data_IF_634154605966
#
_entry.id   IF_634154605966
#
_cell.length_a   1.000
_cell.length_b   1.000
_cell.length_c   1.000
_cell.angle_alpha   90.00
_cell.angle_beta   90.00
_cell.angle_gamma   90.00
#
_symmetry.space_group_name_H-M   'P 1'
#
loop_
_entity.id
_entity.type
_entity.pdbx_description
1 polymer ?
#
# COMPACT_ATOMS: atom_id res chain seq x y z
N UNK A 1 -13.52 0.93 2.32
CA UNK A 1 -14.17 0.92 3.97
C UNK A 1 -13.19 0.26 5.06
N UNK A 2 -12.00 0.76 5.96
CA UNK A 2 -11.04 -0.60 6.49
C UNK A 2 -11.86 -0.94 7.54
N UNK A 3 -11.86 -2.20 7.88
CA UNK A 3 -12.36 -2.58 9.38
C UNK A 3 -11.31 -3.18 10.17
N UNK A 4 -11.17 -2.34 11.08
CA UNK A 4 -10.07 -2.85 12.17
C UNK A 4 -10.71 -2.99 13.26
N UNK A 5 -10.29 -3.97 13.83
CA UNK A 5 -10.81 -4.56 15.14
C UNK A 5 -9.25 -4.55 16.55
N UNK A 6 -9.99 -4.13 17.55
CA UNK A 6 -9.08 -4.41 18.77
C UNK A 6 -9.66 -5.32 20.02
N UNK A 7 -8.92 -6.08 20.25
CA UNK A 7 -9.14 -6.95 21.68
C UNK A 7 -7.70 -6.63 22.67
N UNK A 8 -8.40 -6.26 23.80
CA UNK A 8 -7.67 -6.14 24.78
C UNK A 8 -8.62 -6.35 26.33
N UNK A 9 -8.12 -7.03 27.16
CA UNK A 9 -9.60 -7.14 28.08
C UNK A 9 -8.65 -5.90 29.38
N UNK A 10 -7.96 -4.97 29.22
CA UNK A 10 -7.78 -4.17 30.20
C UNK A 10 -8.28 -2.64 28.98
N UNK A 11 -9.79 -2.18 29.63
CA UNK A 11 -10.52 -1.43 29.55
C UNK A 11 -9.62 0.08 28.86
N UNK A 12 -8.85 0.06 29.87
CA UNK A 12 -7.87 1.71 29.59
C UNK A 12 -6.48 0.98 28.65
N UNK A 13 -6.04 0.22 28.15
CA UNK A 13 -5.48 -0.24 27.05
C UNK A 13 -6.28 -0.35 25.96
N UNK A 14 -7.39 -1.09 26.01
CA UNK A 14 -7.97 -0.84 24.71
C UNK A 14 -8.34 0.82 24.36
N UNK A 15 -8.77 1.71 25.06
CA UNK A 15 -9.40 2.93 25.25
C UNK A 15 -8.22 3.85 24.50
N UNK A 16 -6.98 3.63 24.66
CA UNK A 16 -5.67 4.36 24.37
C UNK A 16 -5.85 3.66 22.69
N UNK A 17 -5.73 2.09 22.62
CA UNK A 17 -5.61 1.71 21.14
C UNK A 17 -6.13 2.12 20.63
N UNK A 18 -7.52 2.41 20.80
CA UNK A 18 -8.86 2.34 20.31
C UNK A 18 -8.81 4.09 19.34
N UNK A 19 -8.20 5.04 20.44
CA UNK A 19 -7.98 6.57 19.91
C UNK A 19 -6.70 6.99 19.38
N UNK A 20 -5.61 6.01 19.67
CA UNK A 20 -4.62 5.65 18.42
C UNK A 20 -4.77 5.39 16.69
N UNK A 21 -5.48 4.30 17.03
CA UNK A 21 -6.52 3.92 15.89
C UNK A 21 -6.64 5.87 14.99
N UNK A 22 -8.33 5.88 15.94
CA UNK A 22 -8.86 7.10 15.05
C UNK A 22 -7.96 8.13 14.71
N UNK A 23 -6.91 8.14 15.66
CA UNK A 23 -6.06 9.70 15.57
C UNK A 23 -5.31 9.51 13.90
N UNK A 24 -4.82 7.63 13.77
CA UNK A 24 -3.83 7.77 12.46
C UNK A 24 -4.74 8.11 11.04
N UNK A 25 -6.22 7.33 11.15
CA UNK A 25 -7.24 7.13 9.95
C UNK A 25 -7.51 8.60 10.01
N UNK A 26 -7.69 9.39 10.79
CA UNK A 26 -8.12 10.59 10.08
C UNK A 26 -7.25 11.52 9.95
N UNK A 27 -5.88 11.33 10.38
CA UNK A 27 -5.11 12.25 9.73
C UNK A 27 -4.37 11.96 8.30
N UNK A 28 -5.15 10.44 7.97
CA UNK A 28 -4.62 10.08 6.55
C UNK A 28 -6.24 9.85 5.81
N UNK A 29 -6.94 10.60 6.40
CA UNK A 29 -8.48 10.61 5.77
C UNK A 29 -8.79 9.40 5.43
N UNK A 30 -8.73 8.17 5.89
CA UNK A 30 -9.05 6.73 5.55
C UNK A 30 -10.22 6.51 5.88
N UNK A 31 -11.38 5.91 5.31
CA UNK A 31 -12.63 5.93 5.69
C UNK A 31 -12.57 4.55 6.38
N UNK A 32 -13.09 4.32 7.50
CA UNK A 32 -12.73 3.22 8.32
C UNK A 32 -14.21 3.10 9.45
N UNK A 33 -14.04 1.35 9.91
CA UNK A 33 -14.94 1.24 10.94
C UNK A 33 -14.16 0.50 11.98
N UNK A 34 -14.41 0.84 13.12
CA UNK A 34 -13.41 0.49 14.66
C UNK A 34 -14.71 -0.68 15.01
N UNK A 35 -13.72 -1.91 15.13
CA UNK A 35 -14.50 -2.02 16.36
C UNK A 35 -13.28 -2.42 17.89
N UNK A 36 -13.93 -2.59 19.27
CA UNK A 36 -13.16 -2.65 20.29
C UNK A 36 -14.07 -3.63 21.01
N UNK A 37 -13.18 -4.56 21.27
CA UNK A 37 -13.36 -5.90 22.43
C UNK A 37 -12.88 -6.33 23.80
N UNK A 38 -13.54 -6.13 24.51
CA UNK A 38 -12.59 -6.65 26.03
C UNK A 38 -12.99 -8.38 25.72
N UNK A 39 -13.69 -9.02 25.71
CA UNK A 39 -13.63 -10.56 25.17
C UNK A 39 -13.97 -11.28 24.21
N UNK A 40 -12.98 -12.28 24.13
CA UNK A 40 -12.33 -13.40 23.01
C UNK A 40 -13.29 -13.72 22.56
N UNK A 41 -14.49 -14.15 22.94
CA UNK A 41 -15.74 -14.74 22.74
C UNK A 41 -16.49 -14.25 21.54
N UNK A 42 -16.84 -12.78 22.10
CA UNK A 42 -17.49 -11.50 21.26
C UNK A 42 -16.78 -11.02 20.33
N UNK A 43 -15.57 -10.99 20.20
CA UNK A 43 -14.38 -10.53 18.94
C UNK A 43 -14.66 -11.92 17.73
N UNK A 44 -14.65 -13.16 18.30
CA UNK A 44 -14.52 -14.36 17.07
C UNK A 44 -15.84 -14.23 17.05
N UNK A 45 -16.56 -14.43 17.63
CA UNK A 45 -18.35 -13.64 16.92
C UNK A 45 -18.87 -13.12 15.73
N UNK A 46 -17.90 -11.63 16.34
CA UNK A 46 -18.24 -10.80 15.22
C UNK A 46 -16.94 -10.75 14.17
N UNK A 47 -15.81 -11.69 14.78
CA UNK A 47 -15.28 -11.80 12.90
C UNK A 47 -15.22 -12.77 11.98
N UNK A 48 -16.64 -13.51 12.75
CA UNK A 48 -17.27 -14.40 11.23
C UNK A 48 -17.92 -14.02 10.36
N UNK A 49 -18.92 -12.83 11.16
CA UNK A 49 -20.24 -11.76 10.26
C UNK A 49 -19.25 -10.56 9.65
N UNK A 50 -17.99 -10.05 10.30
CA UNK A 50 -17.41 -8.63 9.97
C UNK A 50 -16.63 -8.67 9.20
N UNK A 51 -15.49 -9.60 9.31
CA UNK A 51 -13.93 -10.30 8.35
C UNK A 51 -13.31 -8.50 8.19
N UNK A 52 -12.86 -8.59 9.62
CA UNK A 52 -11.66 -7.79 9.34
C UNK A 52 -10.71 -7.43 8.84
N UNK A 53 -9.58 -6.33 8.41
CA UNK A 53 -8.84 -6.21 7.62
C UNK A 53 -7.70 -5.71 8.48
N UNK A 54 -7.36 -5.55 9.54
CA UNK A 54 -6.36 -5.41 10.60
C UNK A 54 -7.51 -5.74 12.26
N UNK A 55 -6.39 -6.85 12.82
CA UNK A 55 -6.85 -7.20 14.36
C UNK A 55 -5.21 -7.40 15.03
N UNK A 56 -5.96 -6.06 15.44
CA UNK A 56 -5.00 -5.81 16.92
C UNK A 56 -5.31 -6.39 18.35
N UNK A 57 -4.48 -7.56 18.60
CA UNK A 57 -4.75 -8.64 19.46
C UNK A 57 -3.66 -8.48 20.87
N UNK A 58 -4.37 -8.21 21.96
CA UNK A 58 -3.66 -8.63 23.51
C UNK A 58 -3.09 -10.06 23.08
N UNK A 59 -2.13 -10.67 23.84
CA UNK A 59 -1.37 -11.67 24.17
C UNK A 59 -2.12 -12.34 25.62
N UNK A 60 -2.12 -10.99 26.80
CA UNK A 60 -2.29 -11.61 28.13
C UNK A 60 -3.54 -11.43 28.26
N UNK A 61 -4.37 -12.38 28.49
CA UNK A 61 -5.85 -12.09 28.32
C UNK A 61 -6.09 -13.63 29.28
N UNK A 62 -6.95 -13.35 30.36
CA UNK A 62 -7.45 -14.62 31.15
C UNK A 62 -8.20 -15.64 31.08
N UNK A 63 -8.93 -15.61 29.79
CA UNK A 63 -10.10 -16.68 29.75
C UNK A 63 -9.48 -17.44 28.33
N UNK A 64 -8.74 -16.79 27.36
CA UNK A 64 -8.41 -17.28 26.16
C UNK A 64 -7.05 -16.56 25.63
N UNK A 65 -5.96 -16.54 25.65
CA UNK A 65 -4.66 -15.94 25.46
C UNK A 65 -4.94 -15.45 23.69
N UNK A 66 -4.18 -14.37 23.22
CA UNK A 66 -4.20 -13.39 21.57
C UNK A 66 -4.07 -14.68 20.69
N UNK A 67 -2.87 -15.63 21.23
CA UNK A 67 -2.43 -16.55 20.33
C UNK A 67 -3.46 -17.91 20.13
N UNK A 68 -4.20 -18.43 20.95
CA UNK A 68 -5.79 -19.45 20.57
C UNK A 68 -6.56 -18.31 20.25
N UNK A 69 -6.68 -17.04 20.53
CA UNK A 69 -7.65 -15.95 19.32
C UNK A 69 -6.98 -16.17 18.24
N UNK A 70 -5.88 -15.86 18.22
CA UNK A 70 -5.17 -15.90 16.01
C UNK A 70 -5.40 -17.17 15.60
N UNK A 71 -4.89 -18.37 16.51
CA UNK A 71 -5.54 -19.48 16.17
C UNK A 71 -6.40 -19.53 15.22
N UNK A 72 -7.75 -19.61 15.90
CA UNK A 72 -8.78 -19.51 15.75
C UNK A 72 -9.45 -18.18 14.79
N UNK A 73 -8.80 -17.39 14.62
CA UNK A 73 -9.09 -16.26 13.84
C UNK A 73 -8.36 -16.41 12.52
N UNK A 74 -7.74 -16.79 12.20
CA UNK A 74 -6.57 -17.27 11.13
C UNK A 74 -7.18 -18.72 10.35
N UNK A 75 -8.37 -19.40 10.77
CA UNK A 75 -9.64 -20.13 10.51
C UNK A 75 -10.83 -19.38 9.71
N UNK A 76 -11.22 -18.11 10.23
CA UNK A 76 -12.22 -17.48 10.27
C UNK A 76 -12.23 -16.47 9.05
N UNK A 77 -10.64 -15.74 9.10
CA UNK A 77 -10.29 -14.62 8.38
C UNK A 77 -8.87 -15.20 7.51
N UNK A 78 -9.01 -15.79 6.84
CA UNK A 78 -7.49 -15.86 5.98
C UNK A 78 -6.82 -14.58 5.43
N UNK A 79 -7.60 -13.54 5.47
CA UNK A 79 -7.34 -12.20 4.79
C UNK A 79 -6.68 -11.35 5.44
N UNK A 80 -6.96 -11.31 6.71
CA UNK A 80 -7.20 -10.37 7.83
C UNK A 80 -5.73 -10.25 8.54
N UNK A 81 -5.24 -9.36 8.59
CA UNK A 81 -3.77 -9.16 8.98
C UNK A 81 -3.94 -9.47 10.89
N UNK A 82 -2.83 -9.62 11.30
CA UNK A 82 -2.81 -9.45 12.65
C UNK A 82 -1.50 -8.77 13.32
N UNK A 83 -1.83 -7.89 14.18
CA UNK A 83 -0.53 -7.41 14.78
C UNK A 83 -0.81 -7.75 16.49
N UNK A 84 -0.09 -8.09 17.32
CA UNK A 84 0.32 -8.59 18.56
C UNK A 84 0.22 -7.35 19.65
N UNK A 85 -0.99 -7.39 20.58
CA UNK A 85 0.15 -5.85 21.56
C UNK A 85 0.38 -7.30 22.69
N UNK A 86 1.99 -6.51 23.47
CA UNK A 86 2.00 -7.21 25.11
C UNK A 86 3.22 -6.59 25.27
N UNK A 87 2.97 -6.86 27.10
CA UNK A 87 4.45 -6.75 27.83
C UNK A 87 5.12 -7.67 27.30
N UNK A 88 5.08 -8.67 27.26
CA UNK A 88 5.89 -10.00 26.85
C UNK A 88 6.50 -9.75 25.81
N UNK A 89 8.15 -9.41 25.40
CA UNK A 89 9.14 -9.46 24.91
C UNK A 89 9.35 -10.63 24.11
N UNK A 90 9.05 -11.87 25.22
CA UNK A 90 9.80 -13.17 25.21
C UNK A 90 8.46 -14.01 23.91
N UNK A 91 7.49 -14.01 23.84
CA UNK A 91 6.47 -14.54 23.46
C UNK A 91 6.57 -14.11 21.58
N UNK A 92 7.71 -13.07 21.09
CA UNK A 92 7.63 -12.52 19.68
C UNK A 92 7.97 -13.59 18.78
N UNK A 93 8.47 -14.75 19.15
CA UNK A 93 8.81 -16.08 18.84
C UNK A 93 7.75 -16.56 18.52
N UNK A 94 6.42 -16.73 19.69
CA UNK A 94 5.80 -17.45 19.33
C UNK A 94 4.43 -16.97 18.60
N UNK A 95 4.18 -15.82 18.32
CA UNK A 95 3.70 -14.95 17.65
C UNK A 95 3.94 -15.24 15.80
N UNK A 96 4.63 -15.62 15.52
CA UNK A 96 5.77 -15.59 14.37
C UNK A 96 5.18 -16.58 13.52
N UNK A 97 5.10 -17.91 14.02
CA UNK A 97 3.91 -18.96 13.70
C UNK A 97 2.54 -18.49 12.80
N UNK A 98 1.92 -17.73 13.18
CA UNK A 98 0.79 -16.61 12.80
C UNK A 98 1.26 -15.80 11.64
N UNK A 99 2.55 -15.80 11.01
CA UNK A 99 2.71 -14.40 10.16
C UNK A 99 2.06 -13.05 10.70
N UNK A 100 2.53 -12.93 11.60
CA UNK A 100 1.65 -11.63 12.19
C UNK A 100 2.24 -10.46 11.25
N UNK A 101 1.44 -9.76 10.77
CA UNK A 101 1.73 -8.39 10.58
C UNK A 101 3.01 -7.39 10.71
N UNK A 102 2.87 -7.62 12.28
CA UNK A 102 3.66 -7.16 13.48
C UNK A 102 3.28 -7.01 15.05
N UNK A 103 4.16 -6.96 15.47
CA UNK A 103 3.90 -7.10 17.09
C UNK A 103 4.14 -5.59 17.91
N UNK A 104 3.71 -4.86 19.02
CA UNK A 104 3.81 -3.78 19.78
C UNK A 104 3.63 -3.88 21.08
N UNK A 105 4.74 -3.73 21.82
CA UNK A 105 5.27 -3.91 23.47
C UNK A 105 4.33 -2.35 23.56
N UNK A 106 3.29 -3.09 24.74
CA UNK A 106 2.75 -2.11 25.37
C UNK A 106 3.22 -0.86 26.22
N UNK A 107 5.13 -1.15 26.21
CA UNK A 107 5.74 -0.78 27.25
C UNK A 107 6.17 0.50 26.03
N UNK A 108 6.13 0.52 24.84
CA UNK A 108 5.91 1.76 23.87
C UNK A 108 4.94 1.72 22.36
N UNK A 109 3.56 1.52 23.94
CA UNK A 109 2.62 1.73 22.69
C UNK A 109 2.40 2.64 21.57
N UNK A 110 2.57 3.80 21.79
CA UNK A 110 2.27 4.82 21.09
C UNK A 110 3.28 5.04 19.93
N UNK A 111 4.82 4.65 20.39
CA UNK A 111 5.49 4.50 18.71
C UNK A 111 5.45 3.40 18.54
N UNK A 112 5.37 2.54 18.76
CA UNK A 112 5.29 1.10 17.88
C UNK A 112 4.03 0.81 17.00
N UNK A 113 3.26 1.61 17.72
CA UNK A 113 1.91 1.78 17.26
C UNK A 113 1.43 2.85 15.65
N UNK A 114 2.28 4.01 15.96
CA UNK A 114 2.54 4.51 14.85
C UNK A 114 3.57 4.30 13.58
N UNK A 115 4.39 3.43 13.45
CA UNK A 115 5.49 3.05 13.08
C UNK A 115 4.54 1.36 12.41
N UNK A 116 3.67 0.60 13.16
CA UNK A 116 3.33 0.01 12.48
C UNK A 116 2.16 0.12 11.62
N UNK A 117 1.41 0.99 12.03
CA UNK A 117 0.32 1.47 11.38
C UNK A 117 0.60 2.43 10.03
N UNK A 118 1.50 3.10 10.21
CA UNK A 118 2.05 3.63 8.85
C UNK A 118 2.97 2.15 7.59
N UNK A 119 3.34 1.21 8.55
CA UNK A 119 3.63 0.10 7.24
C UNK A 119 2.64 -0.54 7.03
N UNK A 120 1.53 -0.73 7.87
CA UNK A 120 0.07 -1.37 7.26
C UNK A 120 -0.48 -0.25 6.26
N UNK A 121 -0.03 1.14 6.25
CA UNK A 121 -1.08 1.65 5.48
C UNK A 121 -0.36 1.65 4.25
N UNK A 122 0.92 1.95 4.16
CA UNK A 122 1.79 1.40 3.31
C UNK A 122 1.27 0.47 2.24
N UNK A 123 1.30 -0.50 3.07
CA UNK A 123 1.26 -2.17 2.40
C UNK A 123 -0.31 -2.11 1.88
N UNK A 124 -1.59 -1.41 2.27
CA UNK A 124 -2.88 -1.01 1.61
C UNK A 124 -2.77 -0.75 0.31
N UNK A 125 -2.18 1.22 0.53
CA UNK A 125 -2.12 1.94 -0.60
C UNK A 125 -1.29 1.36 -1.81
N UNK A 126 -0.18 0.36 -1.34
CA UNK A 126 0.13 -0.15 -2.76
C UNK A 126 -0.45 -1.42 -3.48
N UNK A 127 -0.96 -2.07 -2.70
CA UNK A 127 -2.09 -3.06 -2.91
C UNK A 127 -3.29 -2.48 -3.65
N UNK A 128 -3.81 -1.31 -3.12
CA UNK A 128 -4.64 -0.30 -4.18
C UNK A 128 -4.41 0.11 -5.14
N UNK A 129 -2.95 0.75 -5.60
CA UNK A 129 -2.29 0.80 -6.69
C UNK A 129 -1.65 0.22 -7.67
N UNK A 130 -1.64 -1.02 -6.75
CA UNK A 130 -1.39 -2.36 -7.38
C UNK A 130 -2.93 -2.99 -8.72
N UNK A 131 -3.59 -2.62 -8.02
CA UNK A 131 -4.88 -3.04 -8.67
C UNK A 131 -5.76 -1.44 -9.94
N UNK A 132 -5.06 -0.33 -9.42
CA UNK A 132 -5.04 0.87 -9.97
C UNK A 132 -4.97 0.60 -11.61
N UNK A 133 -6.50 1.02 -12.40
CA UNK A 133 -6.51 0.88 -13.61
C UNK A 133 -7.19 2.12 -14.53
N UNK A 134 -6.68 2.24 -16.09
CA UNK A 134 -7.28 3.55 -16.44
C UNK A 134 -7.50 2.90 -17.60
N UNK A 135 -8.72 3.70 -17.99
CA UNK A 135 -9.62 3.45 -18.90
C UNK A 135 -9.75 4.03 -20.53
N UNK A 136 -9.31 4.05 -21.21
CA UNK A 136 -9.47 4.64 -22.57
C UNK A 136 -10.73 4.41 -23.25
N UNK A 137 -11.59 5.48 -23.42
CA UNK A 137 -12.88 5.59 -24.25
C UNK A 137 -12.78 6.33 -25.26
N UNK A 138 -12.99 5.14 -26.57
CA UNK A 138 -12.95 6.03 -27.89
C UNK A 138 -14.17 5.73 -28.37
N UNK A 139 -14.98 6.29 -29.34
CA UNK A 139 -16.47 6.31 -29.76
C UNK A 139 -16.89 4.48 -30.37
N UNK A 140 -15.03 3.56 -30.64
CA UNK A 140 -15.79 2.48 -31.05
C UNK A 140 -15.43 1.13 -30.05
N UNK A 141 -14.33 1.58 -29.01
CA UNK A 141 -13.53 0.90 -28.48
C UNK A 141 -13.25 1.46 -27.03
N UNK A 142 -14.00 0.63 -26.04
CA UNK A 142 -13.03 0.89 -24.45
C UNK A 142 -11.85 -0.37 -24.58
N UNK A 143 -10.74 0.87 -24.00
CA UNK A 143 -9.06 -0.47 -23.44
C UNK A 143 -9.15 0.30 -21.78
N UNK A 144 -8.77 -0.66 -21.31
CA UNK A 144 -8.26 -1.15 -19.79
C UNK A 144 -7.12 -1.31 -19.61
N UNK A 145 -6.12 -1.18 -18.80
CA UNK A 145 -4.63 -1.32 -18.89
C UNK A 145 -5.12 -0.97 -16.75
N UNK A 146 -3.81 -1.73 -16.25
CA UNK A 146 -3.58 -2.31 -14.97
C UNK A 146 -2.30 -1.20 -14.65
N UNK A 147 -2.28 -0.13 -14.08
CA UNK A 147 -1.24 0.93 -14.34
C UNK A 147 0.10 0.53 -14.10
N UNK A 148 0.06 -0.43 -13.23
CA UNK A 148 1.49 -1.32 -13.26
C UNK A 148 1.70 -1.89 -13.64
N UNK A 149 1.64 -2.17 -15.46
CA UNK A 149 1.74 -2.96 -16.44
C UNK A 149 2.04 -2.24 -17.47
N UNK A 150 1.74 -1.29 -17.24
CA UNK A 150 2.27 0.23 -18.27
C UNK A 150 3.77 0.09 -17.97
N UNK A 151 4.56 0.21 -18.94
CA UNK A 151 5.99 0.61 -18.91
C UNK A 151 5.65 2.16 -19.79
N UNK A 152 5.94 2.23 -20.08
CA UNK A 152 5.75 3.45 -20.77
C UNK A 152 4.84 4.15 -21.81
N UNK A 153 4.52 4.95 -22.13
CA UNK A 153 3.52 5.94 -23.00
C UNK A 153 4.73 6.78 -23.88
N UNK A 154 4.62 6.05 -25.26
CA UNK A 154 5.29 6.77 -26.12
C UNK A 154 4.29 7.65 -27.31
N UNK A 155 5.07 8.95 -27.48
CA UNK A 155 4.29 9.82 -28.05
C UNK A 155 4.33 9.44 -30.33
N UNK A 156 3.42 8.94 -30.65
CA UNK A 156 3.32 8.92 -32.08
C UNK A 156 1.65 9.72 -32.90
N UNK A 157 2.76 10.82 -33.19
CA UNK A 157 1.60 11.75 -33.68
C UNK A 157 0.45 12.24 -33.13
N UNK A 158 -0.72 11.01 -33.49
CA UNK A 158 -1.90 11.98 -33.26
C UNK A 158 -2.14 10.97 -31.98
N UNK A 159 -1.20 9.91 -32.13
CA UNK A 159 -1.82 8.61 -31.33
C UNK A 159 -0.60 8.37 -29.67
N UNK A 160 -1.05 7.50 -28.99
CA UNK A 160 -0.03 7.46 -27.97
C UNK A 160 0.15 5.68 -27.96
N UNK A 161 1.35 4.89 -27.89
CA UNK A 161 1.43 3.67 -27.87
C UNK A 161 1.96 3.99 -26.34
N UNK A 162 1.49 2.73 -25.63
CA UNK A 162 0.79 2.44 -24.35
C UNK A 162 1.83 1.13 -24.07
N UNK A 163 2.76 0.94 -23.89
CA UNK A 163 3.86 -0.49 -24.49
C UNK A 163 3.96 -0.92 -22.82
N UNK A 164 3.57 -2.06 -22.58
CA UNK A 164 3.32 -3.11 -21.54
C UNK A 164 4.73 -3.82 -20.99
N UNK A 165 4.31 -4.56 -19.67
CA UNK A 165 5.22 -5.66 -19.15
C UNK A 165 5.62 -6.66 -19.89
N UNK A 166 4.72 -6.92 -20.52
CA UNK A 166 5.22 -8.45 -21.48
C UNK A 166 5.08 -8.09 -22.75
N UNK A 167 5.66 -6.64 -23.02
CA UNK A 167 6.59 -6.09 -24.32
C UNK A 167 5.19 -6.17 -25.33
N UNK A 168 4.00 -6.43 -25.17
CA UNK A 168 2.79 -5.94 -25.85
C UNK A 168 2.80 -4.05 -26.06
N UNK A 169 2.35 -4.26 -27.00
CA UNK A 169 1.70 -2.15 -27.12
C UNK A 169 0.10 -1.96 -27.73
N UNK A 170 -0.12 -0.99 -27.85
CA UNK A 170 -1.62 -0.90 -27.85
C UNK A 170 -1.68 0.91 -28.35
N UNK A 171 -2.40 0.83 -29.45
CA UNK A 171 -2.27 2.38 -29.74
C UNK A 171 -3.50 3.26 -28.80
N UNK A 172 -3.68 4.23 -28.38
CA UNK A 172 -4.67 5.04 -27.76
C UNK A 172 -4.61 6.96 -28.47
N UNK A 173 -6.19 6.63 -28.78
CA UNK A 173 -6.07 8.52 -29.17
C UNK A 173 -6.44 9.25 -28.07
N UNK A 174 -5.60 9.79 -27.06
CA UNK A 174 -5.23 10.96 -26.23
C UNK A 174 -3.98 12.03 -26.35
N UNK A 175 -4.45 13.48 -25.67
CA UNK A 175 -3.20 14.00 -25.77
C UNK A 175 -1.83 13.56 -24.59
N UNK A 176 -0.49 13.54 -25.13
CA UNK A 176 0.12 13.78 -23.74
C UNK A 176 0.11 14.24 -22.78
N UNK A 177 -0.46 15.32 -22.52
CA UNK A 177 -0.42 16.56 -21.49
C UNK A 177 -1.64 15.83 -20.71
N UNK A 178 -2.60 15.61 -21.63
CA UNK A 178 -3.81 14.41 -20.79
C UNK A 178 -3.69 13.41 -19.93
N UNK A 179 -2.87 12.59 -20.39
CA UNK A 179 -2.41 11.81 -19.94
C UNK A 179 -1.56 11.84 -18.59
N UNK A 180 -0.58 13.02 -18.83
CA UNK A 180 0.52 13.19 -17.79
C UNK A 180 -0.33 13.79 -16.36
N UNK A 181 -1.16 14.80 -16.82
CA UNK A 181 -2.48 15.40 -15.79
C UNK A 181 -3.20 13.83 -15.02
N UNK A 182 -3.81 12.55 -16.02
CA UNK A 182 -4.35 11.87 -15.92
C UNK A 182 -3.56 10.87 -14.66
N UNK A 183 -2.26 10.72 -14.96
CA UNK A 183 -1.60 9.69 -14.47
C UNK A 183 -0.45 9.78 -13.29
N UNK A 184 -0.60 11.72 -12.75
CA UNK A 184 0.10 12.30 -11.92
C UNK A 184 -0.36 11.61 -10.37
N UNK A 185 0.13 11.75 -9.96
CA UNK A 185 0.40 10.63 -8.41
C UNK A 185 0.21 9.24 -8.40
N UNK A 186 0.39 9.10 -9.51
CA UNK A 186 0.33 7.48 -9.80
C UNK A 186 1.57 6.81 -10.12
N UNK A 187 2.40 7.32 -10.26
CA UNK A 187 4.18 6.91 -10.33
C UNK A 187 4.27 7.48 -11.99
N UNK A 188 3.64 7.80 -12.50
CA UNK A 188 4.54 8.34 -14.20
C UNK A 188 4.99 9.27 -14.09
N UNK A 189 6.28 9.40 -14.40
CA UNK A 189 7.01 11.08 -14.84
C UNK A 189 7.21 11.25 -16.21
N UNK A 190 6.88 12.31 -16.44
CA UNK A 190 7.31 12.98 -18.06
C UNK A 190 8.90 13.40 -18.17
N UNK A 191 9.50 12.19 -19.16
CA UNK A 191 10.85 12.30 -19.08
C UNK A 191 11.38 13.24 -20.10
N UNK A 192 10.24 12.81 -21.23
CA UNK A 192 10.60 13.40 -22.33
C UNK A 192 9.33 14.04 -23.09
N UNK A 193 9.37 15.00 -24.16
CA UNK A 193 8.15 15.80 -24.57
C UNK A 193 7.30 14.26 -25.26
N UNK A 194 7.98 13.43 -25.58
CA UNK A 194 7.18 12.25 -26.28
C UNK A 194 7.33 10.63 -24.96
N UNK A 195 7.70 10.90 -23.86
CA UNK A 195 7.50 10.04 -23.17
C UNK A 195 7.07 10.17 -21.91
N UNK A 196 6.46 9.42 -21.26
CA UNK A 196 5.94 8.98 -19.84
C UNK A 196 6.12 7.92 -19.38
N UNK A 197 6.86 7.91 -18.59
CA UNK A 197 7.50 6.35 -18.05
C UNK A 197 7.11 6.33 -16.25
N UNK A 198 6.66 4.95 -16.17
CA UNK A 198 6.33 4.59 -14.96
C UNK A 198 7.85 4.22 -14.08
N UNK A 199 7.92 4.91 -13.31
CA UNK A 199 8.85 4.88 -12.29
C UNK A 199 9.50 3.52 -11.71
N UNK A 200 8.34 2.67 -11.71
CA UNK A 200 8.84 1.36 -10.97
C UNK A 200 9.41 0.29 -12.05
N UNK A 201 10.11 1.02 -13.18
CA UNK A 201 10.71 0.08 -14.56
C UNK A 201 12.12 1.07 -14.51
N UNK A 202 12.41 1.86 -13.87
CA UNK A 202 13.27 2.97 -13.93
C UNK A 202 14.77 2.13 -13.07
N UNK A 203 15.58 1.66 -14.14
CA UNK A 203 17.04 0.95 -13.70
C UNK A 203 18.15 1.85 -13.03
N UNK A 204 18.25 3.15 -13.91
CA UNK A 204 19.20 3.74 -13.31
C UNK A 204 18.91 5.42 -14.56
N UNK A 205 19.15 6.16 -14.14
CA UNK A 205 19.06 7.11 -14.80
C UNK A 205 20.84 8.29 -15.45
N UNK A 206 21.19 7.67 -16.59
CA UNK A 206 22.52 8.28 -16.31
C UNK A 206 22.79 9.15 -17.42
N UNK A 207 23.00 10.74 -18.12
CA UNK A 207 23.32 11.54 -18.63
C UNK A 207 22.14 12.06 -19.22
N UNK A 208 21.76 11.91 -20.45
CA UNK A 208 20.48 11.76 -21.05
C UNK A 208 19.59 11.12 -21.16
N UNK A 209 20.12 9.87 -20.64
CA UNK A 209 19.16 8.85 -20.77
C UNK A 209 18.31 7.72 -19.71
N UNK A 210 17.28 7.00 -19.64
CA UNK A 210 17.08 6.34 -18.25
C UNK A 210 17.02 4.82 -19.15
N UNK A 211 17.64 4.29 -18.17
CA UNK A 211 17.65 2.60 -18.57
C UNK A 211 16.61 2.06 -17.40
N UNK A 212 15.77 1.45 -18.26
CA UNK A 212 14.45 0.68 -18.06
C UNK A 212 15.01 -0.75 -17.55
N UNK A 213 14.18 -1.61 -16.84
CA UNK A 213 14.31 -2.98 -15.68
C UNK A 213 13.77 -3.95 -17.24
N UNK A 214 13.10 -3.33 -18.08
CA UNK A 214 13.14 -4.19 -19.26
C UNK A 214 14.29 -4.25 -20.69
N UNK A 215 15.44 -3.64 -19.76
CA UNK A 215 16.47 -3.39 -21.04
C UNK A 215 16.26 -2.63 -21.94
N UNK A 216 15.32 -1.66 -22.16
CA UNK A 216 15.02 -0.65 -23.05
C UNK A 216 15.43 0.76 -22.30
N UNK A 217 16.48 1.88 -22.78
CA UNK A 217 16.52 2.97 -22.88
C UNK A 217 15.67 3.96 -23.68
N UNK A 218 15.12 4.99 -22.75
CA UNK A 218 14.53 6.01 -23.53
C UNK A 218 15.11 7.16 -23.03
N UNK A 219 14.76 8.68 -23.91
CA UNK A 219 15.78 9.60 -23.77
C UNK A 219 15.13 10.91 -22.82
N UNK A 220 15.97 11.64 -22.32
CA UNK A 220 15.64 11.89 -21.00
C UNK A 220 15.71 13.42 -21.35
N UNK A 221 14.64 14.46 -20.93
CA UNK A 221 15.22 15.93 -21.37
C UNK A 221 15.79 16.64 -20.58
N UNK A 222 16.90 16.90 -21.20
CA UNK A 222 18.01 17.48 -20.35
C UNK A 222 17.93 19.00 -19.60
N UNK A 223 16.85 19.92 -20.11
CA UNK A 223 16.30 21.01 -19.58
C UNK A 223 15.44 20.77 -18.32
N UNK A 224 14.99 19.46 -18.11
CA UNK A 224 14.16 19.34 -16.86
C UNK A 224 14.79 17.95 -15.92
N UNK A 225 15.99 17.46 -16.28
CA UNK A 225 16.57 16.79 -15.61
C UNK A 225 16.49 16.76 -14.30
N UNK A 226 16.86 18.03 -13.54
CA UNK A 226 16.91 18.07 -12.11
C UNK A 226 15.33 17.66 -11.60
N UNK A 227 14.44 18.40 -11.91
CA UNK A 227 12.68 18.08 -11.80
C UNK A 227 12.47 16.73 -11.98
N UNK A 228 12.65 15.83 -12.59
CA UNK A 228 12.77 14.61 -13.28
C UNK A 228 13.08 13.85 -11.71
N UNK A 229 14.58 14.09 -11.60
CA UNK A 229 15.17 13.45 -10.50
C UNK A 229 14.35 13.73 -9.28
N UNK A 230 14.06 14.92 -8.80
CA UNK A 230 13.06 15.42 -7.60
C UNK A 230 11.67 14.59 -7.81
N UNK A 231 10.89 14.73 -8.66
CA UNK A 231 9.94 13.54 -9.16
C UNK A 231 10.24 12.18 -8.35
N UNK A 232 11.07 11.34 -9.39
CA UNK A 232 11.72 10.54 -8.79
C UNK A 232 11.76 10.25 -7.57
N UNK A 233 12.80 10.51 -6.83
CA UNK A 233 12.99 10.30 -5.81
C UNK A 233 11.91 10.75 -4.31
N UNK A 234 11.28 11.54 -4.99
CA UNK A 234 9.88 11.87 -4.07
C UNK A 234 8.92 10.38 -3.88
N UNK A 235 8.78 10.03 -5.21
CA UNK A 235 8.48 8.68 -5.82
C UNK A 235 8.63 7.61 -4.80
N UNK A 236 10.06 7.69 -4.80
CA UNK A 236 10.66 6.34 -4.63
C UNK A 236 10.54 6.30 -2.47
N UNK A 237 10.77 7.52 -1.92
CA UNK A 237 10.83 7.85 -0.90
C UNK A 237 9.06 7.34 -0.32
N UNK A 238 8.34 8.22 -0.86
CA UNK A 238 6.64 7.30 -0.48
C UNK A 238 6.53 5.78 -0.61
N UNK A 239 7.24 5.50 -1.42
CA UNK A 239 7.25 3.75 -1.62
C UNK A 239 8.22 2.98 -0.98
N UNK A 240 8.61 3.68 -0.05
CA UNK A 240 9.96 2.68 0.96
C UNK A 240 10.97 2.11 0.30
N UNK A 241 11.45 2.96 -0.68
CA UNK A 241 12.94 2.99 -1.32
C UNK A 241 14.38 3.36 -0.48
N UNK A 242 14.62 2.60 0.02
CA UNK A 242 16.08 2.65 0.52
C UNK A 242 17.49 3.65 -0.22
N UNK A 243 17.21 4.75 -0.05
CA UNK A 243 18.09 5.74 -0.91
C UNK A 243 19.32 6.03 -0.07
N UNK A 244 20.53 5.54 -0.18
CA UNK A 244 21.74 5.51 0.03
C UNK A 244 22.29 7.37 -0.41
#
# INVERSE_FOLDING_TARGET
MLKISILDDNKTALMISAGAVEAFLKEKSVEYKLFSFSNPLNFLASAKEEKFDLSFLDIDMPEMNGLEVANQLSEINKSGQIIFLSQREDLVFECLKFHPFGFIRKSKLIDDFFLMMNQYYQTIANTESDDAKIDFIDKTKTVSFKLKEIVYIEGDRNYQKVVLRDKTSQNIRVQMGSLEEKLKGHGFIRIHKGYLLNYLYIRSIEGEEVYLTTGVSLPLAKKRKDEIMKQYLAISRKNSAIII
#
